data_IF_380264340869
#
_entry.id   IF_380264340869
#
_cell.length_a   1.000
_cell.length_b   1.000
_cell.length_c   1.000
_cell.angle_alpha   90.00
_cell.angle_beta   90.00
_cell.angle_gamma   90.00
#
_symmetry.space_group_name_H-M   'P 1'
#
loop_
_entity.id
_entity.type
_entity.pdbx_description
1 polymer ?
#
# COMPACT_ATOMS: atom_id res chain seq x y z
N UNK A 1 -9.10 7.76 -1.70
CA UNK A 1 -9.57 8.87 -0.84
C UNK A 1 -7.92 9.88 -0.82
N UNK A 2 -7.12 9.92 -1.76
CA UNK A 2 -5.75 11.07 -2.23
C UNK A 2 -6.07 10.93 -3.57
N UNK A 3 -6.15 10.72 -4.61
CA UNK A 3 -6.98 10.57 -6.01
C UNK A 3 -7.85 11.92 -6.10
N UNK A 4 -8.88 11.60 -5.13
CA UNK A 4 -10.09 12.56 -5.41
C UNK A 4 -9.37 14.18 -5.08
N UNK A 5 -8.53 14.28 -3.95
CA UNK A 5 -8.11 15.33 -3.13
C UNK A 5 -7.15 16.08 -4.40
N UNK A 6 -6.40 15.37 -5.07
CA UNK A 6 -5.57 15.27 -6.38
C UNK A 6 -6.73 15.84 -7.10
N UNK A 7 -7.63 15.14 -7.80
CA UNK A 7 -8.72 15.73 -8.84
C UNK A 7 -8.79 17.49 -8.52
N UNK A 8 -9.30 17.33 -7.09
CA UNK A 8 -9.75 18.87 -6.84
C UNK A 8 -8.89 19.57 -6.74
N UNK A 9 -7.76 19.28 -6.50
CA UNK A 9 -6.04 20.30 -6.31
C UNK A 9 -6.12 20.82 -7.97
N UNK A 10 -6.19 19.68 -8.99
CA UNK A 10 -5.86 19.80 -10.22
C UNK A 10 -6.86 20.86 -11.03
N UNK A 11 -8.23 20.58 -10.22
CA UNK A 11 -9.68 21.62 -10.55
C UNK A 11 -9.22 22.87 -10.06
N UNK A 12 -9.01 22.91 -8.89
CA UNK A 12 -8.43 24.29 -8.12
C UNK A 12 -7.56 25.07 -8.82
N UNK A 13 -6.14 24.44 -8.93
CA UNK A 13 -4.98 25.37 -9.79
C UNK A 13 -5.74 25.68 -11.35
N UNK A 14 -6.57 24.69 -11.71
CA UNK A 14 -7.34 25.81 -13.08
C UNK A 14 -8.80 26.91 -12.88
N UNK A 15 -9.49 26.37 -12.06
CA UNK A 15 -10.28 26.84 -12.13
C UNK A 15 -9.90 28.68 -10.94
N UNK A 16 -9.25 28.35 -10.21
CA UNK A 16 -8.40 29.36 -9.30
C UNK A 16 -9.54 29.57 -8.14
N UNK A 17 -10.25 28.93 -7.79
CA UNK A 17 -11.60 28.58 -7.09
C UNK A 17 -11.59 27.25 -6.19
N UNK A 18 -11.45 27.55 -4.91
CA UNK A 18 -11.69 25.84 -4.13
C UNK A 18 -12.97 26.55 -2.89
N UNK A 19 -14.01 25.85 -3.69
CA UNK A 19 -14.75 25.70 -2.75
C UNK A 19 -15.08 24.27 -1.95
N UNK A 20 -14.83 24.48 -0.70
CA UNK A 20 -14.34 23.38 0.08
C UNK A 20 -15.82 22.60 0.45
N UNK A 21 -16.70 23.32 0.43
CA UNK A 21 -18.31 22.84 0.50
C UNK A 21 -18.88 21.49 -0.32
N UNK A 22 -18.76 22.30 -1.20
CA UNK A 22 -18.71 21.40 -2.90
C UNK A 22 -18.13 20.08 -2.83
N UNK A 23 -16.53 20.24 -2.67
CA UNK A 23 -15.62 19.40 -3.10
C UNK A 23 -16.35 18.13 -2.35
N UNK A 24 -16.40 18.31 -0.70
CA UNK A 24 -16.79 17.92 0.03
C UNK A 24 -18.42 16.79 0.11
N UNK A 25 -19.39 17.38 -0.07
CA UNK A 25 -19.96 16.77 -0.73
C UNK A 25 -20.47 16.08 -1.93
N UNK A 26 -19.45 16.18 -3.05
CA UNK A 26 -19.24 15.35 -4.01
C UNK A 26 -18.00 14.57 -3.77
N UNK A 27 -17.02 14.36 -2.82
CA UNK A 27 -16.66 13.26 -2.11
C UNK A 27 -17.35 12.59 -1.39
N UNK A 28 -18.34 12.85 -0.64
CA UNK A 28 -19.22 12.03 -0.09
C UNK A 28 -20.08 11.36 -1.18
N UNK A 29 -20.87 11.86 -2.16
CA UNK A 29 -21.38 11.10 -2.90
C UNK A 29 -20.37 10.25 -3.85
N UNK A 30 -19.44 10.45 -4.50
CA UNK A 30 -18.62 9.71 -4.90
C UNK A 30 -18.15 8.50 -4.31
N UNK A 31 -17.58 8.85 -3.02
CA UNK A 31 -17.22 7.46 -2.32
C UNK A 31 -17.96 6.65 -2.12
N UNK A 32 -19.61 6.84 -1.58
CA UNK A 32 -20.36 5.96 -1.24
C UNK A 32 -21.03 5.27 -2.25
N UNK A 33 -21.35 6.19 -3.29
CA UNK A 33 -22.16 5.29 -4.54
C UNK A 33 -20.91 4.72 -5.25
N UNK A 34 -19.57 4.99 -4.84
CA UNK A 34 -18.43 4.35 -5.21
C UNK A 34 -18.32 2.10 -4.71
N UNK A 35 -18.25 2.60 -3.11
CA UNK A 35 -18.29 1.75 -2.26
C UNK A 35 -19.64 0.64 -2.31
N UNK A 36 -20.54 1.20 -2.82
CA UNK A 36 -22.07 0.54 -3.29
C UNK A 36 -21.97 -0.21 -3.77
N UNK A 37 -21.52 0.70 -5.54
CA UNK A 37 -21.11 -0.35 -6.64
C UNK A 37 -20.52 -0.98 -6.55
N UNK A 38 -19.45 -0.85 -6.09
CA UNK A 38 -18.32 -2.09 -5.93
C UNK A 38 -18.58 -3.29 -4.99
N UNK A 39 -19.24 -3.22 -4.22
CA UNK A 39 -20.03 -4.53 -3.40
C UNK A 39 -20.74 -4.78 -4.13
N UNK A 40 -21.80 -4.43 -5.18
CA UNK A 40 -23.10 -4.89 -5.84
C UNK A 40 -21.94 -5.41 -7.50
N UNK A 41 -21.22 -4.57 -7.95
CA UNK A 41 -20.35 -5.61 -8.94
C UNK A 41 -20.11 -7.53 -8.20
N UNK A 42 -19.41 -6.78 -7.27
CA UNK A 42 -18.30 -7.93 -7.09
C UNK A 42 -19.32 -9.00 -6.45
N UNK A 43 -20.56 -8.77 -6.01
CA UNK A 43 -21.57 -10.14 -5.70
C UNK A 43 -21.98 -10.71 -6.86
N UNK A 44 -22.11 -9.60 -8.23
CA UNK A 44 -22.80 -10.44 -9.43
C UNK A 44 -21.20 -11.37 -10.13
N UNK A 45 -20.77 -10.85 -9.63
CA UNK A 45 -19.24 -11.46 -10.07
C UNK A 45 -19.05 -12.89 -9.47
N UNK A 46 -19.20 -12.49 -8.17
CA UNK A 46 -19.20 -13.89 -7.55
C UNK A 46 -20.05 -15.33 -7.81
N UNK A 47 -21.69 -14.46 -7.95
CA UNK A 47 -23.07 -15.01 -7.95
C UNK A 47 -22.66 -16.06 -9.06
N UNK A 48 -21.71 -15.02 -10.81
CA UNK A 48 -22.00 -15.78 -11.79
C UNK A 48 -20.70 -16.76 -11.75
N UNK A 49 -19.50 -16.60 -10.93
CA UNK A 49 -18.62 -17.69 -10.84
C UNK A 49 -19.06 -18.87 -10.47
N UNK A 50 -19.95 -18.55 -9.45
CA UNK A 50 -20.30 -19.70 -8.10
C UNK A 50 -21.14 -20.54 -9.14
N UNK A 51 -22.19 -19.79 -9.96
CA UNK A 51 -23.33 -20.58 -10.83
C UNK A 51 -22.15 -21.23 -11.96
N UNK A 52 -21.64 -20.97 -12.60
CA UNK A 52 -20.56 -21.39 -13.68
C UNK A 52 -19.48 -22.96 -12.84
N UNK A 53 -19.32 -22.85 -11.82
CA UNK A 53 -18.86 -23.69 -10.95
C UNK A 53 -19.49 -25.21 -11.03
N UNK A 54 -21.19 -24.25 -10.59
CA UNK A 54 -22.69 -25.47 -10.59
C UNK A 54 -22.56 -26.16 -11.99
N UNK A 55 -22.35 -25.54 -12.99
CA UNK A 55 -22.36 -26.28 -14.03
C UNK A 55 -21.23 -27.01 -14.80
N UNK A 56 -20.41 -27.35 -13.88
CA UNK A 56 -19.07 -28.08 -13.96
C UNK A 56 -17.94 -27.63 -14.35
N UNK A 57 -18.12 -26.46 -14.86
CA UNK A 57 -16.73 -25.17 -15.41
C UNK A 57 -15.80 -24.97 -14.40
N UNK A 58 -14.58 -26.25 -13.92
CA UNK A 58 -13.58 -25.84 -13.11
C UNK A 58 -12.20 -25.97 -13.54
N UNK A 59 -12.21 -24.76 -14.47
CA UNK A 59 -11.10 -24.19 -14.86
C UNK A 59 -9.95 -23.27 -14.49
N UNK A 60 -8.52 -24.16 -13.93
CA UNK A 60 -7.55 -23.18 -13.08
C UNK A 60 -7.38 -21.73 -13.81
N UNK A 61 -7.37 -21.61 -15.08
CA UNK A 61 -6.97 -20.90 -16.31
C UNK A 61 -8.25 -19.53 -16.28
N UNK A 62 -9.36 -20.14 -16.72
CA UNK A 62 -10.39 -19.13 -16.71
C UNK A 62 -10.52 -18.33 -15.41
N UNK A 63 -10.75 -18.90 -14.18
CA UNK A 63 -10.65 -18.49 -12.93
C UNK A 63 -9.90 -17.35 -12.76
N UNK A 64 -8.53 -18.08 -12.64
CA UNK A 64 -7.28 -16.92 -12.97
C UNK A 64 -7.65 -15.57 -13.67
N UNK A 65 -7.73 -15.44 -14.83
CA UNK A 65 -8.13 -14.67 -16.06
C UNK A 65 -9.43 -13.84 -15.36
N UNK A 66 -10.03 -14.35 -15.00
CA UNK A 66 -11.50 -13.80 -14.22
C UNK A 66 -11.31 -13.10 -13.12
N UNK A 67 -10.70 -13.05 -12.13
CA UNK A 67 -9.83 -12.79 -11.10
C UNK A 67 -8.90 -11.75 -11.49
N UNK A 68 -8.23 -11.82 -12.00
CA UNK A 68 -7.38 -10.73 -12.93
C UNK A 68 -7.65 -9.71 -13.48
N UNK A 69 -8.78 -10.12 -14.01
CA UNK A 69 -9.92 -9.08 -15.04
C UNK A 69 -10.87 -8.48 -14.44
N UNK A 70 -11.32 -8.97 -12.83
CA UNK A 70 -12.33 -8.75 -12.07
C UNK A 70 -12.03 -6.67 -11.28
N UNK A 71 -11.17 -6.40 -10.79
CA UNK A 71 -10.51 -5.25 -10.39
C UNK A 71 -10.61 -4.09 -11.76
N UNK A 72 -10.37 -4.44 -12.75
CA UNK A 72 -10.80 -3.89 -14.26
C UNK A 72 -12.60 -2.96 -14.46
N UNK A 73 -12.85 -4.44 -14.72
CA UNK A 73 -14.64 -4.50 -14.68
C UNK A 73 -15.24 -3.38 -13.79
N UNK A 74 -14.85 -3.52 -12.67
CA UNK A 74 -15.55 -3.54 -11.46
C UNK A 74 -14.88 -1.75 -11.75
N UNK A 75 -13.57 -1.22 -11.55
CA UNK A 75 -13.29 0.36 -12.15
C UNK A 75 -14.01 1.09 -13.18
N UNK A 76 -13.96 0.30 -14.12
CA UNK A 76 -14.68 0.92 -15.33
C UNK A 76 -16.11 0.82 -15.21
N UNK A 77 -16.92 -0.13 -14.93
CA UNK A 77 -18.35 0.03 -14.74
C UNK A 77 -18.73 0.68 -13.84
N UNK A 78 -17.97 1.05 -12.44
CA UNK A 78 -18.36 2.34 -11.67
C UNK A 78 -18.13 3.53 -12.39
N UNK A 79 -17.07 3.74 -12.72
CA UNK A 79 -16.72 4.94 -13.85
C UNK A 79 -17.33 5.48 -14.28
N UNK A 80 -17.60 4.73 -15.98
CA UNK A 80 -18.52 5.26 -17.05
C UNK A 80 -20.27 4.93 -16.54
N UNK A 81 -20.96 4.04 -15.87
CA UNK A 81 -22.11 4.43 -15.73
C UNK A 81 -22.65 5.23 -14.41
N UNK A 82 -21.63 5.02 -13.08
CA UNK A 82 -22.15 5.83 -12.15
C UNK A 82 -21.56 6.49 -11.47
N UNK A 83 -20.49 7.31 -12.74
CA UNK A 83 -19.49 8.22 -12.35
C UNK A 83 -18.59 8.75 -11.21
N UNK A 84 -18.78 7.55 -10.51
CA UNK A 84 -18.03 7.33 -9.03
C UNK A 84 -16.99 6.95 -9.03
N UNK A 85 -16.06 6.80 -7.49
CA UNK A 85 -15.23 6.28 -7.54
C UNK A 85 -14.69 4.84 -7.75
N UNK A 86 -14.15 4.48 -9.34
CA UNK A 86 -13.39 3.52 -9.57
C UNK A 86 -12.91 2.73 -8.82
N UNK A 87 -11.75 3.66 -8.37
CA UNK A 87 -10.86 3.01 -7.14
C UNK A 87 -11.15 2.39 -6.03
N UNK A 88 -12.30 3.48 -5.09
CA UNK A 88 -12.85 3.10 -4.02
C UNK A 88 -14.05 1.60 -4.14
N UNK A 89 -14.37 1.57 -5.41
CA UNK A 89 -14.92 0.23 -5.59
C UNK A 89 -13.98 -0.72 -5.74
N UNK A 90 -13.43 -1.06 -6.17
CA UNK A 90 -12.27 -1.65 -6.62
C UNK A 90 -11.81 -2.58 -5.19
N UNK A 91 -11.44 -1.30 -4.30
CA UNK A 91 -11.19 -1.81 -2.87
C UNK A 91 -12.42 -2.49 -1.99
N UNK A 92 -13.72 -1.82 -2.14
CA UNK A 92 -14.86 -2.71 -1.33
C UNK A 92 -14.59 -3.82 -2.11
N UNK A 93 -14.93 -3.93 -3.43
CA UNK A 93 -14.85 -5.56 -4.28
C UNK A 93 -13.61 -6.12 -3.51
N UNK A 94 -12.30 -5.70 -3.31
CA UNK A 94 -11.38 -6.87 -2.88
C UNK A 94 -11.33 -7.23 -1.57
N UNK A 95 -12.14 -6.64 -0.68
CA UNK A 95 -12.20 -6.83 0.63
C UNK A 95 -13.37 -7.94 0.76
N UNK A 96 -14.91 -7.65 -0.23
CA UNK A 96 -16.00 -8.71 0.00
C UNK A 96 -15.38 -9.81 -0.79
N UNK A 97 -14.10 -9.73 -2.29
CA UNK A 97 -13.67 -11.29 -2.72
C UNK A 97 -12.66 -11.79 -1.74
N UNK A 98 -12.29 -10.76 -0.64
CA UNK A 98 -11.18 -11.64 0.84
C UNK A 98 -11.94 -12.34 1.67
N UNK A 99 -13.07 -11.74 1.78
CA UNK A 99 -14.15 -12.88 3.16
C UNK A 99 -15.18 -13.89 1.80
N UNK A 100 -15.11 -13.87 0.99
CA UNK A 100 -16.10 -14.42 0.21
C UNK A 100 -15.82 -15.07 -1.48
N UNK A 101 -14.87 -14.74 -1.93
CA UNK A 101 -14.04 -15.15 -3.12
C UNK A 101 -13.91 -16.65 -2.87
N UNK A 102 -14.49 -17.15 -3.78
CA UNK A 102 -14.70 -18.92 -3.52
C UNK A 102 -13.63 -19.03 -2.76
N UNK A 103 -13.69 -19.26 -1.61
CA UNK A 103 -13.34 -20.05 -0.40
C UNK A 103 -12.93 -21.41 -1.01
N UNK A 104 -11.48 -22.00 -1.93
CA UNK A 104 -11.41 -23.17 -2.45
C UNK A 104 -11.36 -24.07 -1.24
N UNK A 105 -12.74 -25.06 -1.27
CA UNK A 105 -13.19 -25.76 -0.52
C UNK A 105 -11.50 -26.79 -0.80
N UNK A 106 -11.43 -27.34 0.46
CA UNK A 106 -9.79 -27.71 0.51
C UNK A 106 -9.28 -28.52 -0.51
N UNK A 107 -9.81 -29.09 -1.45
CA UNK A 107 -9.77 -30.02 -2.72
C UNK A 107 -9.04 -29.05 -3.24
N UNK A 108 -8.70 -28.09 -3.83
CA UNK A 108 -7.83 -27.40 -4.66
C UNK A 108 -6.60 -25.93 -4.52
N UNK A 109 -5.46 -26.74 -3.79
CA UNK A 109 -4.03 -25.92 -3.35
C UNK A 109 -3.63 -25.59 -5.21
N UNK A 110 -3.79 -26.05 -5.88
CA UNK A 110 -3.72 -25.35 -7.39
C UNK A 110 -3.89 -24.38 -7.66
N UNK A 111 -5.36 -24.11 -7.28
CA UNK A 111 -5.83 -22.60 -8.03
C UNK A 111 -5.00 -21.64 -6.96
N UNK A 112 -5.48 -22.51 -6.04
CA UNK A 112 -4.66 -20.59 -4.90
C UNK A 112 -3.28 -20.59 -5.09
N UNK A 113 -1.94 -21.84 -5.26
CA UNK A 113 -1.31 -20.93 -5.61
C UNK A 113 -0.88 -20.15 -7.55
N UNK A 114 -1.76 -21.02 -8.08
CA UNK A 114 -1.45 -20.18 -9.68
C UNK A 114 -1.64 -18.71 -9.66
N UNK A 115 -3.11 -18.68 -8.62
CA UNK A 115 -3.50 -17.36 -8.57
C UNK A 115 -2.48 -16.30 -8.12
N UNK A 116 -2.03 -16.76 -6.66
CA UNK A 116 -1.28 -15.35 -5.91
C UNK A 116 0.27 -15.62 -6.48
N UNK A 117 0.43 -16.91 -7.28
CA UNK A 117 1.80 -16.24 -8.51
C UNK A 117 1.38 -15.41 -9.37
N UNK A 118 0.69 -15.78 -10.21
CA UNK A 118 -0.20 -14.56 -11.24
C UNK A 118 0.34 -13.38 -10.79
N UNK A 119 -0.77 -12.91 -9.46
CA UNK A 119 -0.56 -11.59 -8.56
C UNK A 119 0.56 -11.06 -8.79
N UNK A 120 1.56 -12.06 -8.01
CA UNK A 120 2.91 -12.05 -7.64
C UNK A 120 3.68 -11.35 -8.68
N UNK A 121 3.12 -12.16 -9.70
CA UNK A 121 3.87 -11.52 -11.47
C UNK A 121 3.51 -10.31 -11.77
N UNK A 122 1.85 -9.82 -11.50
CA UNK A 122 1.76 -8.71 -11.95
C UNK A 122 2.07 -7.64 -11.58
N UNK A 123 1.92 -7.70 -10.13
CA UNK A 123 2.62 -6.71 -9.16
C UNK A 123 3.91 -6.30 -8.85
N UNK A 124 4.57 -7.56 -9.75
CA UNK A 124 6.39 -7.06 -9.94
C UNK A 124 6.59 -6.06 -10.87
N UNK A 125 5.30 -7.07 -12.00
CA UNK A 125 5.78 -6.29 -13.58
C UNK A 125 5.35 -5.24 -13.22
N UNK A 126 4.36 -4.48 -13.01
CA UNK A 126 3.69 -3.08 -12.68
C UNK A 126 4.37 -2.37 -12.09
N UNK A 127 4.84 -2.92 -10.92
CA UNK A 127 5.79 -1.65 -10.14
C UNK A 127 7.19 -1.47 -11.08
N UNK A 128 7.64 -2.88 -11.94
CA UNK A 128 8.84 -2.47 -12.43
C UNK A 128 8.64 -1.41 -13.91
N UNK A 129 7.86 -1.21 -14.04
CA UNK A 129 6.72 -0.39 -15.41
C UNK A 129 6.76 1.03 -14.64
N UNK A 130 6.57 1.27 -13.34
CA UNK A 130 6.04 2.84 -13.16
C UNK A 130 8.00 2.99 -11.91
N UNK A 131 8.74 1.93 -12.21
CA UNK A 131 9.64 2.72 -11.87
C UNK A 131 10.68 2.90 -13.29
N UNK A 132 10.46 2.06 -14.70
CA UNK A 132 10.59 2.65 -15.56
C UNK A 132 10.67 4.10 -16.17
N UNK A 133 9.16 4.35 -15.98
CA UNK A 133 8.69 5.27 -16.04
C UNK A 133 8.74 6.66 -15.16
N UNK A 134 9.46 6.44 -14.02
CA UNK A 134 10.12 7.41 -13.06
C UNK A 134 11.24 7.55 -13.65
N UNK A 135 12.13 6.83 -13.74
CA UNK A 135 13.76 6.72 -14.36
C UNK A 135 13.25 7.37 -15.86
N UNK A 136 12.92 7.78 -16.45
CA UNK A 136 11.97 8.21 -17.55
C UNK A 136 12.09 9.68 -17.51
N UNK A 137 11.64 9.93 -16.98
CA UNK A 137 10.77 11.55 -16.38
C UNK A 137 11.82 11.94 -15.61
N UNK A 138 12.51 11.45 -14.73
CA UNK A 138 13.98 11.98 -14.22
C UNK A 138 14.51 13.05 -14.83
N UNK A 139 15.48 12.49 -15.68
CA UNK A 139 16.26 13.42 -16.66
C UNK A 139 15.38 14.44 -17.61
N UNK A 140 14.21 14.25 -17.79
CA UNK A 140 13.07 15.24 -18.75
C UNK A 140 13.05 16.34 -17.83
N UNK A 141 12.33 15.72 -16.31
CA UNK A 141 12.25 17.00 -15.06
C UNK A 141 13.21 17.40 -15.14
N UNK A 142 14.33 17.36 -14.97
CA UNK A 142 15.47 17.93 -14.20
C UNK A 142 15.92 19.25 -15.48
N UNK A 143 15.84 18.64 -16.82
CA UNK A 143 15.94 19.42 -17.99
C UNK A 143 15.12 20.26 -18.22
N UNK A 144 13.78 20.33 -18.14
CA UNK A 144 12.99 21.29 -18.02
C UNK A 144 13.25 21.80 -17.07
N UNK A 145 13.47 21.63 -15.68
CA UNK A 145 13.56 23.18 -14.72
C UNK A 145 14.64 23.58 -14.40
N UNK A 146 16.40 23.37 -15.37
CA UNK A 146 17.30 23.64 -15.61
C UNK A 146 16.77 24.93 -16.71
N UNK A 147 16.11 24.59 -17.97
CA UNK A 147 16.23 25.40 -19.07
C UNK A 147 15.34 26.99 -18.51
N UNK A 148 14.48 26.53 -17.60
CA UNK A 148 13.49 27.97 -17.05
C UNK A 148 14.56 28.75 -16.07
N UNK A 149 14.84 29.62 -16.58
CA UNK A 149 15.63 30.26 -16.54
C UNK A 149 15.38 31.54 -15.09
N UNK A 150 13.98 31.19 -14.46
CA UNK A 150 13.14 31.85 -13.41
C UNK A 150 13.50 30.85 -11.87
N UNK A 151 14.13 29.85 -12.01
CA UNK A 151 14.20 28.89 -10.58
C UNK A 151 15.52 28.07 -10.66
N UNK A 152 16.13 28.63 -9.69
CA UNK A 152 17.27 28.51 -9.49
C UNK A 152 17.62 26.79 -9.25
N UNK A 153 18.15 25.69 -9.82
CA UNK A 153 18.61 24.31 -10.26
C UNK A 153 18.40 23.54 -8.45
N UNK A 154 19.19 24.51 -7.40
CA UNK A 154 19.37 24.28 -6.49
C UNK A 154 18.04 24.74 -5.41
N UNK A 155 17.04 25.61 -5.34
CA UNK A 155 15.91 25.78 -5.19
C UNK A 155 14.87 24.76 -5.41
N UNK A 156 15.06 24.38 -6.40
CA UNK A 156 14.06 23.32 -6.96
C UNK A 156 14.31 21.62 -6.00
N UNK A 157 15.62 21.48 -6.19
CA UNK A 157 15.99 19.90 -5.58
C UNK A 157 15.68 21.00 -3.51
N UNK A 158 15.91 21.58 -3.23
CA UNK A 158 15.55 22.38 -1.94
C UNK A 158 14.05 22.25 -2.05
N UNK A 159 13.13 22.57 -2.69
CA UNK A 159 11.51 22.46 -2.64
C UNK A 159 11.33 20.40 -2.85
N UNK A 160 11.90 19.91 -3.68
CA UNK A 160 11.64 18.32 -3.61
C UNK A 160 12.12 17.71 -1.86
N UNK A 161 13.12 18.26 -1.02
CA UNK A 161 13.68 17.64 -0.24
C UNK A 161 12.96 18.19 1.12
N UNK A 162 11.90 19.49 0.74
CA UNK A 162 11.20 19.84 2.06
C UNK A 162 10.32 19.35 1.85
N UNK A 163 9.87 19.46 0.62
CA UNK A 163 8.23 18.59 0.55
C UNK A 163 8.48 16.92 0.94
N UNK A 164 9.35 16.25 0.59
CA UNK A 164 9.64 14.87 1.22
C UNK A 164 9.47 14.93 2.75
N UNK A 165 10.07 15.87 3.13
CA UNK A 165 10.34 16.57 4.76
C UNK A 165 8.96 16.40 5.73
N UNK A 166 8.24 17.74 4.43
CA UNK A 166 6.96 17.56 5.37
C UNK A 166 5.88 16.09 5.50
N UNK A 167 6.16 15.55 4.26
CA UNK A 167 5.14 14.32 3.81
C UNK A 167 5.59 13.26 4.68
N UNK A 168 7.02 12.90 5.10
CA UNK A 168 7.71 12.11 6.24
C UNK A 168 6.89 12.52 7.32
N UNK A 169 7.02 13.75 8.12
CA UNK A 169 6.56 14.39 9.00
C UNK A 169 4.82 13.74 9.35
N UNK A 170 4.50 14.74 8.02
CA UNK A 170 2.82 14.05 8.44
C UNK A 170 2.20 12.86 8.48
N UNK A 171 3.34 11.86 7.83
CA UNK A 171 3.09 10.51 7.78
C UNK A 171 3.06 9.82 9.40
N UNK A 172 4.45 10.65 10.20
CA UNK A 172 4.93 9.87 11.29
C UNK A 172 4.15 10.29 12.28
N UNK A 173 3.37 11.40 12.16
CA UNK A 173 2.36 12.24 12.99
C UNK A 173 1.48 11.46 13.07
N UNK A 174 0.68 10.69 11.74
CA UNK A 174 -0.23 10.00 11.62
C UNK A 174 -0.36 8.96 12.50
N UNK A 175 0.63 8.44 12.22
CA UNK A 175 1.62 6.83 12.66
C UNK A 175 1.32 6.83 14.40
N UNK A 176 1.71 8.14 14.64
CA UNK A 176 1.80 7.94 15.89
C UNK A 176 1.03 8.09 16.69
N UNK A 177 0.07 8.89 16.01
CA UNK A 177 -1.67 9.67 16.60
C UNK A 177 -2.26 8.37 16.84
N UNK A 178 -2.24 7.42 15.62
CA UNK A 178 -3.00 6.38 15.91
C UNK A 178 -2.53 5.25 16.51
N UNK A 179 -0.93 5.42 17.29
CA UNK A 179 -0.99 4.58 18.21
C UNK A 179 -0.99 4.55 19.52
N UNK A 180 -1.10 6.03 19.81
CA UNK A 180 -1.08 7.04 20.69
C UNK A 180 -3.01 6.52 21.21
N UNK A 181 -3.88 7.16 20.70
CA UNK A 181 -5.48 6.58 20.36
C UNK A 181 -5.23 4.91 20.74
N UNK A 182 -4.95 4.76 20.06
CA UNK A 182 -4.60 2.76 20.18
C UNK A 182 -4.60 2.06 21.92
N UNK A 183 -3.77 2.56 21.95
CA UNK A 183 -3.06 2.73 23.47
C UNK A 183 -3.79 3.17 24.76
N UNK A 184 -4.53 3.87 24.03
CA UNK A 184 -5.62 4.89 25.28
C UNK A 184 -6.64 4.01 25.00
N UNK A 185 -7.11 3.48 24.11
CA UNK A 185 -8.29 2.75 23.66
C UNK A 185 -7.96 1.54 24.61
N UNK A 186 -6.80 0.80 24.35
CA UNK A 186 -6.71 -0.58 24.60
C UNK A 186 -6.25 -0.52 26.23
N UNK A 187 -5.90 0.35 26.63
CA UNK A 187 -6.03 0.84 28.44
C UNK A 187 -7.16 0.50 29.28
N UNK A 188 -8.17 1.10 28.19
CA UNK A 188 -9.76 0.85 28.38
C UNK A 188 -9.94 -0.53 28.77
N UNK A 189 -9.68 -1.43 27.74
CA UNK A 189 -9.84 -2.98 27.31
C UNK A 189 -8.71 -3.73 27.91
N UNK A 190 -8.78 -3.73 29.49
CA UNK A 190 -7.70 -4.89 30.11
C UNK A 190 -7.70 -6.34 30.20
N UNK A 191 -7.30 -6.83 28.87
CA UNK A 191 -6.67 -7.81 29.02
C UNK A 191 -6.60 -8.26 27.33
N UNK A 192 -4.56 -8.26 27.13
CA UNK A 192 -4.19 -8.69 26.45
C UNK A 192 -2.59 -8.59 26.44
N UNK A 193 -1.78 -9.40 26.64
CA UNK A 193 -0.43 -9.23 27.17
C UNK A 193 0.67 -8.73 26.11
N UNK A 194 0.77 -7.42 25.79
CA UNK A 194 1.43 -7.09 24.98
C UNK A 194 1.65 -6.11 25.19
N UNK A 195 2.59 -5.32 25.88
CA UNK A 195 2.34 -3.85 26.76
C UNK A 195 3.77 -3.43 25.36
N UNK A 196 3.69 -3.25 23.94
CA UNK A 196 4.35 -2.15 23.47
C UNK A 196 4.26 -1.09 23.68
N UNK A 197 4.76 -0.01 24.52
CA UNK A 197 4.78 0.99 24.58
C UNK A 197 4.84 1.85 23.02
N UNK A 198 3.79 3.27 22.31
CA UNK A 198 4.28 3.58 21.59
C UNK A 198 5.36 4.04 21.44
N UNK A 199 6.86 3.65 20.68
CA UNK A 199 7.48 4.24 20.22
C UNK A 199 7.99 4.98 19.29
N UNK A 200 8.14 6.19 19.63
CA UNK A 200 8.45 7.51 18.69
C UNK A 200 9.86 6.49 17.01
N UNK A 201 10.78 5.70 17.68
CA UNK A 201 11.21 4.88 16.58
C UNK A 201 10.76 4.07 16.32
N UNK A 202 9.79 3.41 16.37
CA UNK A 202 8.76 2.22 15.66
C UNK A 202 7.93 3.20 14.57
N UNK A 203 7.44 4.05 15.14
CA UNK A 203 6.44 5.28 14.13
C UNK A 203 7.52 5.99 13.02
N UNK A 204 8.84 5.80 13.58
CA UNK A 204 9.66 6.68 12.36
C UNK A 204 9.71 5.46 11.31
N UNK A 205 10.47 4.30 12.12
CA UNK A 205 10.18 3.48 10.87
C UNK A 205 9.29 2.85 10.03
N UNK A 206 8.21 2.54 10.92
CA UNK A 206 6.68 2.33 9.71
C UNK A 206 6.38 3.39 8.55
N UNK A 207 7.05 4.98 9.10
CA UNK A 207 6.87 6.11 8.30
C UNK A 207 7.91 5.79 7.26
N UNK A 208 9.23 5.65 7.76
CA UNK A 208 10.15 4.88 6.37
C UNK A 208 9.97 3.71 5.33
N UNK A 209 9.67 2.77 6.16
CA UNK A 209 9.49 1.64 5.45
C UNK A 209 8.26 2.02 4.19
N UNK A 210 7.56 2.34 4.41
CA UNK A 210 6.28 2.75 3.39
C UNK A 210 6.82 2.86 2.20
N UNK A 211 7.67 2.93 1.28
CA UNK A 211 8.13 3.12 -0.12
C UNK A 211 7.88 2.69 -0.99
N UNK A 212 6.79 3.04 -1.28
CA UNK A 212 5.52 2.60 -2.79
C UNK A 212 5.26 4.26 -3.42
N UNK A 213 6.48 4.18 -4.64
CA UNK A 213 6.26 5.61 -5.28
C UNK A 213 5.27 5.62 -6.38
N UNK A 214 4.58 4.32 -6.46
CA UNK A 214 3.48 4.03 -8.06
C UNK A 214 2.30 4.79 -7.97
N UNK A 215 1.49 5.14 -6.97
CA UNK A 215 0.43 5.61 -6.49
C UNK A 215 0.81 7.07 -6.75
N UNK A 216 1.59 7.82 -6.45
CA UNK A 216 2.18 9.14 -6.41
C UNK A 216 2.71 9.62 -8.11
N UNK A 217 3.44 8.39 -8.82
CA UNK A 217 3.28 8.86 -10.07
C UNK A 217 2.63 8.58 -11.08
N UNK A 218 1.55 7.88 -10.38
CA UNK A 218 -0.03 7.70 -11.51
C UNK A 218 -1.05 8.98 -11.42
N UNK A 219 -0.84 9.51 -10.34
CA UNK A 219 -1.15 11.07 -9.94
C UNK A 219 -0.70 12.20 -10.72
N UNK A 220 0.76 11.96 -10.41
CA UNK A 220 1.32 13.34 -11.34
C UNK A 220 1.17 12.88 -13.22
N UNK A 221 1.36 11.91 -13.32
CA UNK A 221 1.19 11.70 -14.55
C UNK A 221 -0.17 12.18 -15.25
N UNK A 222 -0.83 12.20 -14.72
CA UNK A 222 -2.47 11.88 -14.89
C UNK A 222 -3.10 13.44 -14.79
N UNK A 223 -1.83 14.54 -14.80
CA UNK A 223 -2.02 16.20 -15.16
C UNK A 223 -2.09 16.54 -17.04
N UNK A 224 -3.29 17.10 -16.72
CA UNK A 224 -3.40 17.21 -18.33
C UNK A 224 -2.47 18.45 -18.95
N UNK A 225 -2.13 18.22 -20.44
CA UNK A 225 -1.19 18.53 -20.74
C UNK A 225 -1.69 20.19 -21.17
N UNK A 226 -2.77 20.11 -21.53
CA UNK A 226 -3.03 21.41 -21.39
C UNK A 226 -4.58 21.88 -20.61
N UNK A 227 -4.72 23.19 -20.57
CA UNK A 227 -6.30 23.51 -19.75
C UNK A 227 -7.38 23.95 -20.79
N UNK A 228 -8.69 23.52 -20.44
CA UNK A 228 -9.82 23.19 -21.91
C UNK A 228 -9.78 24.74 -22.62
N UNK A 229 -8.68 25.56 -22.64
CA UNK A 229 -8.50 26.77 -23.22
C UNK A 229 -7.49 26.42 -24.37
N UNK A 230 -6.76 25.35 -24.29
CA UNK A 230 -5.61 25.00 -25.13
C UNK A 230 -4.04 25.49 -24.64
N UNK A 231 -4.36 26.55 -23.40
CA UNK A 231 -2.74 26.79 -22.98
C UNK A 231 -2.31 25.71 -21.79
N UNK A 232 -0.92 25.43 -21.82
CA UNK A 232 -0.17 24.47 -21.05
C UNK A 232 -0.35 24.69 -19.65
N UNK A 233 -0.99 23.23 -19.53
CA UNK A 233 -0.59 23.29 -17.79
C UNK A 233 0.34 24.13 -16.95
N UNK A 234 0.06 25.00 -15.84
CA UNK A 234 0.84 25.34 -15.10
C UNK A 234 1.67 25.09 -14.54
N UNK A 235 3.62 25.02 -14.63
CA UNK A 235 4.32 24.49 -13.69
C UNK A 235 3.64 23.03 -13.38
N UNK A 236 3.89 21.96 -14.68
CA UNK A 236 3.37 20.50 -14.45
C UNK A 236 5.36 19.94 -14.62
N UNK A 237 6.03 20.84 -14.78
CA UNK A 237 7.46 19.78 -15.31
C UNK A 237 7.93 20.11 -13.77
N UNK A 238 7.53 21.60 -13.13
CA UNK A 238 7.76 21.21 -11.69
C UNK A 238 7.45 20.26 -11.06
N UNK A 239 5.81 20.15 -10.82
CA UNK A 239 5.24 18.97 -10.05
C UNK A 239 5.96 17.38 -10.59
N UNK A 240 6.19 17.68 -11.71
CA UNK A 240 6.93 16.29 -12.05
C UNK A 240 8.43 15.77 -11.34
N UNK A 241 9.31 17.07 -11.05
CA UNK A 241 10.13 17.26 -10.59
C UNK A 241 10.18 17.03 -9.04
N UNK A 242 9.17 17.82 -8.45
CA UNK A 242 9.24 17.83 -6.97
C UNK A 242 8.73 16.02 -7.03
N UNK A 243 7.35 15.72 -7.51
CA UNK A 243 7.29 13.99 -7.20
C UNK A 243 8.10 13.18 -7.44
N UNK A 244 9.01 13.11 -8.73
CA UNK A 244 10.04 12.12 -9.07
C UNK A 244 11.35 12.16 -7.87
N UNK A 245 11.55 13.65 -7.65
CA UNK A 245 12.84 13.92 -6.15
C UNK A 245 12.36 13.30 -4.87
N UNK A 246 10.76 13.50 -4.83
CA UNK A 246 10.32 12.79 -3.05
C UNK A 246 10.24 11.26 -3.02
N UNK A 247 10.30 11.02 -4.31
CA UNK A 247 10.13 9.25 -4.78
C UNK A 247 11.56 8.91 -4.55
N UNK A 248 12.58 9.89 -5.34
CA UNK A 248 13.94 9.31 -4.99
C UNK A 248 14.63 9.15 -3.88
N UNK A 249 14.53 10.62 -3.33
CA UNK A 249 14.86 10.97 -1.90
C UNK A 249 14.06 9.73 -0.53
N UNK A 250 12.93 9.48 -0.99
CA UNK A 250 12.30 8.19 0.17
C UNK A 250 12.88 6.61 -0.43
N UNK A 251 13.26 6.76 -1.44
CA UNK A 251 13.81 5.47 -1.67
C UNK A 251 15.51 5.12 -0.90
N UNK A 252 15.70 6.33 -1.43
CA UNK A 252 17.42 6.05 -0.90
C UNK A 252 17.81 6.19 1.02
N UNK A 253 16.38 7.39 1.34
CA UNK A 253 16.66 7.20 2.89
C UNK A 253 15.77 5.47 3.39
N UNK A 254 14.93 5.29 2.65
CA UNK A 254 14.51 3.67 3.00
C UNK A 254 15.75 2.49 2.86
N UNK A 255 15.85 2.59 1.97
CA UNK A 255 16.99 1.40 1.27
C UNK A 255 18.32 1.82 2.77
N UNK A 256 18.74 2.58 3.24
CA UNK A 256 19.70 3.41 3.73
C UNK A 256 19.55 2.71 5.69
N UNK A 257 18.52 3.29 5.89
CA UNK A 257 17.96 3.08 6.92
C UNK A 257 17.28 1.92 7.71
N UNK A 258 16.51 1.08 7.10
CA UNK A 258 16.06 -0.10 7.37
C UNK A 258 17.41 -1.46 7.72
N UNK A 259 18.34 -1.54 7.13
CA UNK A 259 19.52 -2.47 7.15
C UNK A 259 20.08 -1.98 8.22
N UNK A 260 20.26 -0.34 8.30
CA UNK A 260 20.91 0.16 10.23
C UNK A 260 20.13 -0.32 11.20
N UNK A 261 19.07 -0.57 11.35
CA UNK A 261 17.83 -0.80 12.09
C UNK A 261 17.80 -1.69 12.45
N UNK A 262 17.99 -2.86 11.39
CA UNK A 262 17.44 -4.28 11.40
C UNK A 262 19.02 -4.80 12.28
N UNK A 263 18.94 -4.32 13.42
CA UNK A 263 19.84 -5.13 14.59
C UNK A 263 19.58 -7.02 13.81
N UNK A 264 20.61 -7.46 13.64
CA UNK A 264 20.56 -8.64 12.59
C UNK A 264 20.65 -9.97 14.06
N UNK A 265 19.44 -9.77 14.28
CA UNK A 265 18.82 -11.25 15.17
C UNK A 265 17.83 -11.99 15.43
N UNK A 266 17.72 -12.23 14.32
CA UNK A 266 16.47 -13.64 14.27
C UNK A 266 17.55 -14.62 14.53
N UNK A 267 17.12 -15.29 15.94
CA UNK A 267 17.83 -16.49 15.90
C UNK A 267 17.19 -17.21 14.77
N UNK A 268 18.33 -18.35 13.88
CA UNK A 268 18.12 -19.47 13.34
C UNK A 268 17.07 -20.50 14.24
N UNK A 269 15.66 -20.26 13.89
CA UNK A 269 14.91 -21.30 14.32
C UNK A 269 14.65 -22.59 13.54
N UNK A 270 16.06 -23.03 13.84
CA UNK A 270 16.32 -24.46 13.64
C UNK A 270 15.14 -25.50 13.91
N UNK A 271 14.82 -26.50 13.08
CA UNK A 271 13.48 -27.36 13.21
C UNK A 271 13.76 -28.11 14.30
N UNK A 272 14.79 -28.32 15.29
CA UNK A 272 14.82 -28.70 16.75
C UNK A 272 13.94 -27.82 17.53
N UNK A 273 14.41 -27.03 17.40
CA UNK A 273 13.65 -25.65 18.46
C UNK A 273 11.87 -25.24 18.57
N UNK A 274 11.87 -25.80 17.42
CA UNK A 274 10.31 -25.58 17.17
C UNK A 274 8.90 -26.83 17.60
N UNK A 275 9.47 -27.57 17.97
CA UNK A 275 8.80 -28.97 18.65
C UNK A 275 8.91 -29.16 20.44
N UNK A 276 8.05 -28.50 20.85
CA UNK A 276 7.82 -28.74 22.44
C UNK A 276 6.85 -28.12 22.77
N UNK A 277 6.05 -27.03 22.50
CA UNK A 277 5.13 -25.98 22.78
C UNK A 277 3.57 -26.45 21.91
N UNK A 278 3.33 -28.31 21.92
CA UNK A 278 2.42 -28.25 21.66
C UNK A 278 1.78 -29.94 22.08
N UNK A 279 1.99 -30.74 23.11
CA UNK A 279 1.33 -31.57 23.76
C UNK A 279 1.70 -31.34 25.62
N UNK A 280 1.11 -30.63 26.34
CA UNK A 280 0.75 -31.00 27.61
C UNK A 280 0.09 -30.14 28.42
N UNK A 281 -1.25 -30.51 27.98
CA UNK A 281 -2.16 -30.59 29.04
C UNK A 281 -2.66 -31.69 29.73
N UNK A 282 -1.48 -31.91 30.93
CA UNK A 282 -1.39 -32.60 31.89
C UNK A 282 -1.88 -32.01 33.35
N UNK A 283 -2.58 -32.01 33.92
CA UNK A 283 -2.68 -30.84 35.13
C UNK A 283 -2.18 -31.61 36.62
N UNK A 284 -1.49 -32.64 36.64
CA UNK A 284 -0.87 -33.24 37.38
C UNK A 284 0.34 -33.22 37.64
N UNK A 285 2.12 -32.54 37.33
CA UNK A 285 2.75 -32.75 37.94
C UNK A 285 3.68 -31.64 38.07
N UNK A 286 3.97 -31.74 39.72
CA UNK A 286 4.24 -30.81 40.90
C UNK A 286 6.26 -30.76 40.07
N UNK A 287 6.80 -30.18 40.49
CA UNK A 287 8.19 -29.84 40.51
C UNK A 287 8.91 -30.12 39.10
N UNK A 288 10.25 -29.08 38.81
CA UNK A 288 11.44 -28.56 39.38
C UNK A 288 12.07 -27.45 38.48
N UNK A 289 12.26 -26.22 39.10
CA UNK A 289 13.29 -25.44 38.37
C UNK A 289 14.48 -26.33 37.52
N UNK A 290 14.24 -26.04 36.00
CA UNK A 290 15.50 -26.10 34.95
C UNK A 290 15.55 -25.04 34.29
N UNK A 291 16.34 -24.12 34.87
CA UNK A 291 17.20 -23.34 34.05
C UNK A 291 18.04 -23.44 32.86
N UNK A 292 17.09 -22.72 31.58
CA UNK A 292 17.60 -23.22 30.32
C UNK A 292 18.94 -22.02 30.06
N UNK A 293 20.22 -23.10 30.40
CA UNK A 293 21.55 -22.30 30.18
C UNK A 293 22.05 -22.22 28.60
N UNK A 294 21.95 -20.85 28.34
CA UNK A 294 21.91 -20.76 27.04
C UNK A 294 23.95 -20.76 26.75
N UNK A 295 24.18 -21.64 26.10
CA UNK A 295 25.43 -21.78 25.58
C UNK A 295 26.15 -21.16 25.03
N UNK A 296 27.32 -20.57 25.41
CA UNK A 296 27.99 -19.16 24.00
C UNK A 296 28.56 -19.66 22.94
N UNK A 297 28.93 -19.31 22.09
CA UNK A 297 29.30 -19.53 20.52
C UNK A 297 30.85 -19.77 20.71
N UNK A 298 31.49 -19.64 21.91
CA UNK A 298 32.45 -20.03 22.03
C UNK A 298 32.81 -21.50 22.72
N UNK A 299 32.27 -21.61 23.51
CA UNK A 299 31.88 -23.09 23.87
C UNK A 299 31.24 -24.19 22.77
N UNK A 300 30.48 -23.86 22.12
CA UNK A 300 30.43 -25.05 20.85
C UNK A 300 30.98 -24.96 20.47
N UNK A 301 32.08 -24.49 19.96
CA UNK A 301 33.20 -24.33 19.41
C UNK A 301 34.78 -25.96 19.49
N UNK A 302 34.28 -26.03 20.92
CA UNK A 302 34.68 -27.18 21.69
C UNK A 302 34.23 -28.78 21.33
N UNK A 303 33.07 -28.86 20.60
CA UNK A 303 32.68 -29.72 20.14
C UNK A 303 32.67 -30.26 18.81
N UNK A 304 33.19 -29.35 17.56
CA UNK A 304 33.44 -29.66 16.43
C UNK A 304 35.04 -29.88 16.10
#
# INVERSE_FOLDING_TARGET
SGLIAFKYAVAATVTGVFSIKSAAIDFIYISIVGFVSGILIIALILMMENWLYRQGINDVIFSTVLQVTTPFVVYLVTEEFFHASGVIAVVAAGIIFHFYGTAPDRSQPELKLVSEKTWDIIIYTLNGIVFLILGIELPLATTNVIQNNKINTFAALGISFVAWLILLAIRVFWIYTYQAVSSLRSRKIKSLKTKQMPTFKAALLAGLSGVRGAVTMAGVLSIPMTIDGGSPFPSRSLALFVAAGVIIISLVVATITLPLISEDKAPLLTRANATDDSDDLNPNSSDTDEDTHYISEDEARVYI
#
